data_IF_781037783059
#
_entry.id   IF_781037783059
#
_cell.length_a   1.000
_cell.length_b   1.000
_cell.length_c   1.000
_cell.angle_alpha   90.00
_cell.angle_beta   90.00
_cell.angle_gamma   90.00
#
_symmetry.space_group_name_H-M   'P 1'
#
loop_
_entity.id
_entity.type
_entity.pdbx_description
1 polymer ?
#
# COMPACT_ATOMS: atom_id res chain seq x y z
N UNK A 1 -9.15 -5.29 -14.05
CA UNK A 1 -9.56 -5.03 -12.63
C UNK A 1 -8.78 -4.09 -11.88
N UNK A 2 -9.25 -2.95 -11.01
CA UNK A 2 -8.47 -2.74 -9.90
C UNK A 2 -8.75 -3.56 -8.65
N UNK A 3 -7.77 -4.07 -8.32
CA UNK A 3 -8.15 -5.19 -7.58
C UNK A 3 -7.91 -4.11 -5.39
N UNK A 4 -7.90 -2.63 -5.94
CA UNK A 4 -7.84 -2.00 -4.31
C UNK A 4 -7.73 -0.49 -5.04
N UNK A 5 -9.09 0.02 -5.46
CA UNK A 5 -8.99 1.10 -6.44
C UNK A 5 -8.39 2.23 -4.87
N UNK A 6 -7.73 3.43 -5.27
CA UNK A 6 -7.47 4.48 -4.47
C UNK A 6 -8.44 5.25 -4.47
N UNK A 7 -9.09 6.59 -3.26
CA UNK A 7 -8.12 6.90 -2.28
C UNK A 7 -8.48 5.69 -1.04
N UNK A 8 -7.36 5.32 -0.17
CA UNK A 8 -7.57 4.18 1.20
C UNK A 8 -7.45 5.49 2.35
N UNK A 9 -8.48 5.31 3.10
CA UNK A 9 -8.75 5.41 4.71
C UNK A 9 -8.33 5.05 5.53
N UNK A 10 -7.29 5.07 6.83
CA UNK A 10 -7.26 4.40 7.60
C UNK A 10 -8.15 4.59 8.99
N UNK A 11 -8.56 3.60 9.23
CA UNK A 11 -10.14 4.17 10.46
C UNK A 11 -8.79 3.68 11.94
N UNK A 12 -9.36 4.69 13.03
CA UNK A 12 -8.62 4.29 14.08
C UNK A 12 -9.60 4.23 15.07
N UNK A 13 -9.49 3.71 16.14
CA UNK A 13 -10.09 3.35 17.32
C UNK A 13 -9.28 3.79 18.73
N UNK A 14 -10.39 4.10 19.70
CA UNK A 14 -10.10 3.94 20.79
C UNK A 14 -9.59 2.57 21.69
N UNK A 15 -8.33 2.25 22.64
CA UNK A 15 -8.73 1.06 23.08
C UNK A 15 -8.40 1.62 24.19
N UNK A 16 -9.14 0.73 25.24
CA UNK A 16 -9.21 1.13 26.89
C UNK A 16 -10.01 2.15 27.17
N UNK A 17 -9.84 3.43 28.14
CA UNK A 17 -10.16 4.43 28.67
C UNK A 17 -10.34 5.44 27.98
N UNK A 18 -9.91 5.48 26.25
CA UNK A 18 -10.06 6.69 25.30
C UNK A 18 -8.94 7.19 25.25
N UNK A 19 -7.84 7.18 26.08
CA UNK A 19 -6.13 7.23 26.10
C UNK A 19 -5.23 7.21 25.23
N UNK A 20 -5.80 6.01 24.18
CA UNK A 20 -5.00 5.37 23.44
C UNK A 20 -5.76 5.09 21.93
N UNK A 21 -5.39 6.00 20.67
CA UNK A 21 -6.31 5.76 19.49
C UNK A 21 -5.33 5.33 18.34
N UNK A 22 -5.44 4.11 17.91
CA UNK A 22 -5.12 3.19 16.96
C UNK A 22 -5.33 2.75 15.86
N UNK A 23 -4.27 2.83 14.83
CA UNK A 23 -5.26 1.99 13.65
C UNK A 23 -5.40 0.66 14.00
N UNK A 24 -6.93 0.65 13.18
CA UNK A 24 -7.86 -0.65 13.00
C UNK A 24 -8.02 -1.34 11.88
N UNK A 25 -8.39 -0.56 11.35
CA UNK A 25 -8.83 -0.61 9.94
C UNK A 25 -8.54 -0.08 8.95
N UNK A 26 -8.09 -0.80 7.46
CA UNK A 26 -8.07 -0.18 6.00
C UNK A 26 -9.38 -0.59 5.64
N UNK A 27 -9.89 0.67 4.48
CA UNK A 27 -11.09 1.01 3.85
C UNK A 27 -10.93 1.55 2.83
N UNK A 28 -11.47 1.28 1.39
CA UNK A 28 -11.70 1.40 -0.11
C UNK A 28 -12.49 2.78 0.22
N UNK A 29 -11.94 3.30 -1.27
CA UNK A 29 -13.03 4.56 -1.62
C UNK A 29 -14.23 3.99 -1.33
N UNK A 30 -14.73 3.00 -2.01
CA UNK A 30 -16.09 2.32 -2.34
C UNK A 30 -16.72 1.77 -0.55
N UNK A 31 -16.23 1.73 0.23
CA UNK A 31 -16.50 1.71 1.89
C UNK A 31 -16.16 -0.06 2.35
N UNK A 32 -15.57 -1.11 0.96
CA UNK A 32 -14.82 -1.91 1.64
C UNK A 32 -13.80 -2.41 2.69
N UNK A 33 -13.77 -2.96 3.34
CA UNK A 33 -12.65 -3.30 4.54
C UNK A 33 -11.25 -4.53 3.78
N UNK A 34 -10.44 -3.60 2.96
CA UNK A 34 -9.27 -3.79 3.12
C UNK A 34 -8.65 -4.76 4.08
N UNK A 35 -8.23 -4.34 4.98
CA UNK A 35 -7.93 -4.75 6.05
C UNK A 35 -8.80 -4.63 7.80
N UNK A 36 -9.11 -6.03 8.21
CA UNK A 36 -9.86 -5.40 9.59
C UNK A 36 -8.97 -5.84 10.54
N UNK A 37 -8.93 -5.31 11.85
CA UNK A 37 -8.69 -6.01 13.55
C UNK A 37 -9.43 -7.01 14.37
N UNK A 38 -10.92 -7.37 13.77
CA UNK A 38 -11.69 -8.35 13.99
C UNK A 38 -11.22 -9.73 13.86
N UNK A 39 -10.20 -9.44 13.02
CA UNK A 39 -9.35 -11.07 12.28
C UNK A 39 -10.25 -11.78 12.10
N UNK A 40 -11.82 -11.47 11.35
CA UNK A 40 -12.38 -12.72 11.00
C UNK A 40 -14.08 -11.72 10.46
N UNK A 41 -14.67 -12.83 9.37
CA UNK A 41 -15.92 -12.06 9.33
C UNK A 41 -16.83 -11.02 9.57
N UNK A 42 -16.84 -9.75 8.85
CA UNK A 42 -17.65 -8.58 9.38
C UNK A 42 -19.21 -9.15 9.14
N UNK A 43 -20.33 -9.68 9.34
CA UNK A 43 -21.58 -10.42 9.28
C UNK A 43 -22.05 -9.35 7.93
N UNK A 44 -21.98 -7.77 8.48
CA UNK A 44 -22.61 -6.76 7.98
C UNK A 44 -22.26 -6.32 6.36
N UNK A 45 -20.90 -6.30 6.10
CA UNK A 45 -20.35 -6.18 5.27
C UNK A 45 -20.27 -7.31 3.90
N UNK A 46 -20.64 -6.53 2.86
CA UNK A 46 -20.34 -7.55 1.63
C UNK A 46 -18.84 -7.40 1.26
N UNK A 47 -18.32 -8.98 1.48
CA UNK A 47 -16.44 -8.61 1.19
C UNK A 47 -16.52 -10.05 0.18
N UNK A 48 -15.73 -10.22 -0.64
CA UNK A 48 -15.12 -10.99 -1.66
C UNK A 48 -13.85 -11.55 -1.20
N UNK A 49 -13.76 -12.86 -0.33
CA UNK A 49 -12.63 -13.46 -0.17
C UNK A 49 -11.07 -13.32 -1.15
N UNK A 50 -11.46 -13.60 -2.37
CA UNK A 50 -10.50 -13.63 -3.31
C UNK A 50 -10.12 -12.11 -3.16
N UNK A 51 -10.42 -10.84 -2.83
CA UNK A 51 -9.56 -9.24 -3.29
C UNK A 51 -9.16 -9.35 -1.94
N UNK A 52 -9.37 -9.85 -0.53
CA UNK A 52 -8.84 -10.12 0.68
C UNK A 52 -7.37 -11.24 0.48
N UNK A 53 -7.50 -12.18 -0.17
CA UNK A 53 -6.78 -13.21 -0.48
C UNK A 53 -5.38 -12.53 -1.33
N UNK A 54 -5.95 -11.88 -2.13
CA UNK A 54 -4.81 -11.47 -3.17
C UNK A 54 -3.98 -9.52 -2.73
N UNK A 55 -4.85 -8.99 -1.43
CA UNK A 55 -4.65 -7.68 -0.86
C UNK A 55 -3.16 -8.32 0.03
N UNK A 56 -3.70 -9.03 0.79
CA UNK A 56 -2.65 -9.63 1.96
C UNK A 56 -1.53 -10.51 1.33
N UNK A 57 -1.28 -11.08 -0.11
CA UNK A 57 -0.06 -11.45 -0.64
C UNK A 57 0.13 -10.50 -1.19
N UNK A 58 -0.26 -9.19 -2.01
CA UNK A 58 0.28 -7.84 -2.43
C UNK A 58 1.43 -7.16 -1.28
N UNK A 59 0.54 -7.39 0.13
CA UNK A 59 1.25 -6.73 1.29
C UNK A 59 2.76 -7.56 2.28
N UNK A 60 1.95 -8.93 1.89
CA UNK A 60 3.40 -10.14 1.96
C UNK A 60 4.34 -10.06 1.39
N UNK A 61 4.20 -9.54 -0.13
CA UNK A 61 5.38 -9.70 -1.16
C UNK A 61 5.77 -8.12 -1.39
N UNK A 62 4.93 -7.10 -0.53
CA UNK A 62 5.68 -5.84 -0.68
C UNK A 62 7.26 -5.16 -0.67
N UNK A 63 7.57 -5.94 1.04
CA UNK A 63 9.10 -5.78 0.94
C UNK A 63 10.13 -6.71 0.15
N UNK A 64 9.83 -7.23 -0.61
CA UNK A 64 10.52 -8.21 -1.57
C UNK A 64 10.62 -7.45 -3.01
N UNK A 65 9.10 -6.94 -3.37
CA UNK A 65 9.14 -6.07 -4.68
C UNK A 65 9.82 -4.68 -4.21
N UNK A 66 9.88 -4.60 -3.32
CA UNK A 66 10.71 -3.01 -2.87
C UNK A 66 11.64 -2.78 -3.20
N UNK A 67 12.16 -4.16 -2.44
CA UNK A 67 14.01 -4.19 -2.69
C UNK A 67 14.17 -4.35 -4.10
N UNK A 68 13.96 -5.12 -4.55
CA UNK A 68 13.91 -4.94 -6.49
C UNK A 68 13.73 -4.04 -6.79
N UNK A 69 12.51 -3.25 -6.86
CA UNK A 69 12.88 -2.10 -7.98
C UNK A 69 13.55 -1.15 -6.95
N UNK A 70 13.95 -0.78 -5.96
CA UNK A 70 14.79 -0.52 -5.39
C UNK A 70 16.59 -0.56 -6.13
N UNK A 71 16.77 -1.43 -6.21
CA UNK A 71 18.06 -1.91 -6.95
C UNK A 71 18.25 -2.06 -8.39
N UNK A 72 16.46 -1.99 -8.93
CA UNK A 72 16.61 -1.92 -10.11
C UNK A 72 16.85 -0.58 -10.66
N UNK A 73 16.20 0.60 -9.69
CA UNK A 73 16.28 1.72 -9.78
C UNK A 73 17.83 2.51 -9.87
N UNK A 74 18.41 1.77 -8.92
CA UNK A 74 19.80 2.17 -8.78
C UNK A 74 20.90 1.60 -9.73
N UNK A 75 20.62 0.62 -10.16
CA UNK A 75 21.45 0.33 -11.53
C UNK A 75 20.92 0.99 -12.96
N UNK A 76 19.62 1.33 -12.70
CA UNK A 76 19.66 1.70 -14.32
C UNK A 76 19.85 3.59 -13.73
N UNK A 77 19.73 4.06 -12.79
CA UNK A 77 19.96 5.22 -12.54
C UNK A 77 21.52 5.43 -13.01
N UNK A 78 22.25 4.37 -12.49
CA UNK A 78 23.83 4.14 -13.18
C UNK A 78 24.20 4.12 -13.93
N UNK A 79 23.51 3.61 -14.97
CA UNK A 79 23.88 3.13 -16.20
C UNK A 79 23.20 3.41 -17.37
N UNK A 80 21.90 4.26 -17.17
CA UNK A 80 20.98 5.35 -18.51
C UNK A 80 21.32 6.55 -18.07
N UNK A 81 22.37 6.95 -18.28
CA UNK A 81 22.25 8.72 -18.26
C UNK A 81 21.65 9.48 -19.68
N UNK A 82 21.03 9.12 -20.67
CA UNK A 82 20.50 9.88 -21.38
C UNK A 82 19.14 10.47 -21.10
N UNK A 83 19.09 11.79 -21.84
CA UNK A 83 17.73 12.80 -21.54
C UNK A 83 16.42 11.77 -21.60
N UNK A 84 16.58 10.60 -22.69
CA UNK A 84 14.92 9.70 -22.64
C UNK A 84 15.18 9.20 -21.45
N UNK A 85 15.85 8.54 -20.79
CA UNK A 85 15.25 8.03 -19.79
C UNK A 85 15.03 9.02 -18.01
N UNK A 86 15.23 10.26 -18.15
CA UNK A 86 15.25 10.68 -17.20
C UNK A 86 13.78 11.32 -16.69
N UNK A 87 13.07 11.42 -17.36
CA UNK A 87 11.23 11.59 -16.50
C UNK A 87 11.05 10.39 -15.97
N UNK A 88 11.20 9.22 -16.97
CA UNK A 88 10.72 7.85 -16.31
C UNK A 88 11.69 7.64 -15.02
N UNK A 89 12.75 7.21 -14.62
CA UNK A 89 13.57 7.43 -13.53
C UNK A 89 13.28 8.35 -12.43
N UNK A 90 12.65 9.82 -12.81
CA UNK A 90 12.63 10.61 -11.76
C UNK A 90 10.87 10.22 -11.15
N UNK A 91 10.40 9.31 -12.18
CA UNK A 91 8.86 9.01 -11.65
C UNK A 91 9.00 7.81 -10.38
N UNK A 92 10.26 7.19 -11.22
CA UNK A 92 10.53 5.85 -10.16
C UNK A 92 11.13 6.17 -8.92
N UNK A 93 12.20 7.56 -8.81
CA UNK A 93 12.72 7.70 -7.73
C UNK A 93 11.46 8.20 -6.92
N UNK A 94 10.45 8.93 -7.35
CA UNK A 94 9.33 9.91 -6.70
C UNK A 94 8.08 8.25 -5.93
N UNK A 95 8.00 7.57 -6.60
CA UNK A 95 7.21 6.05 -6.38
C UNK A 95 7.74 5.50 -4.98
N UNK A 96 9.48 5.12 -5.07
CA UNK A 96 10.16 4.66 -4.25
C UNK A 96 9.86 5.95 -2.70
N UNK A 97 10.01 6.74 -2.91
CA UNK A 97 10.62 7.78 -2.29
C UNK A 97 9.01 7.73 -1.35
N UNK A 98 8.09 7.68 -1.95
CA UNK A 98 6.42 7.78 -1.38
C UNK A 98 6.34 6.47 -0.57
N UNK A 99 6.94 5.34 -1.36
CA UNK A 99 6.39 3.81 -0.52
C UNK A 99 7.93 3.60 0.93
N UNK A 100 8.73 4.44 0.78
CA UNK A 100 9.73 4.66 2.10
C UNK A 100 9.01 5.35 3.11
N UNK A 101 7.80 6.03 3.08
CA UNK A 101 6.89 6.91 3.93
C UNK A 101 8.19 8.29 3.71
N UNK A 102 8.81 8.68 3.04
CA UNK A 102 9.34 9.71 2.82
C UNK A 102 7.92 10.88 2.31
N UNK A 103 7.67 11.82 3.05
CA UNK A 103 6.73 12.64 2.30
C UNK A 103 7.79 13.87 1.28
N UNK A 104 6.90 13.66 -0.10
CA UNK A 104 7.26 14.88 -0.65
C UNK A 104 6.03 16.08 -0.80
#
# INVERSE_FOLDING_TARGET
MKNTPAPWSIRKQGIGDGSCVVPVEIIGADGFTIISNKGGLSPNEPWKAETLEANANLIAAAPEMYQALDEMYEYMSDHFKGHNFRPMLARAAFALAKAKGSQV
#
